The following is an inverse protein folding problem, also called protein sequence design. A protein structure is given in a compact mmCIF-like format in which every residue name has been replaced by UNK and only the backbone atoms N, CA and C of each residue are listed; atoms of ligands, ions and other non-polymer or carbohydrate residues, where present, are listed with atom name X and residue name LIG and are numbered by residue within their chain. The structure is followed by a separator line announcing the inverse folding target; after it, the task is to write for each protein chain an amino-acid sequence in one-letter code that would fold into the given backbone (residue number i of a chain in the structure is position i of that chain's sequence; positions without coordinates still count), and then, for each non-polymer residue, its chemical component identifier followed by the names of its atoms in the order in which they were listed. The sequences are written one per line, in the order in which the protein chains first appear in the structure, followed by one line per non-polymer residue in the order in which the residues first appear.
data_IF_836949560383
#
_entry.id   IF_836949560383
#
_cell.length_a   1.000
_cell.length_b   1.000
_cell.length_c   1.000
_cell.angle_alpha   90.00
_cell.angle_beta   90.00
_cell.angle_gamma   90.00
#
_symmetry.space_group_name_H-M   'P 1'
#
loop_
_entity.id
_entity.type
_entity.pdbx_description
1 polymer ?
#
# COMPACT_ATOMS: atom_id res chain seq x y z
N UNK A 1 13.72 26.79 -6.67
CA UNK A 1 12.55 26.49 -7.11
C UNK A 1 12.48 26.07 -8.74
N UNK A 2 12.54 24.71 -8.74
CA UNK A 2 12.99 24.43 -10.03
C UNK A 2 11.15 24.81 -10.62
N UNK A 3 10.79 25.18 -11.88
CA UNK A 3 9.79 25.60 -12.85
C UNK A 3 9.69 24.42 -13.27
N UNK A 4 8.64 23.63 -13.34
CA UNK A 4 7.76 22.52 -14.41
C UNK A 4 7.58 22.85 -15.00
N UNK A 5 7.82 22.19 -16.40
CA UNK A 5 6.99 23.04 -17.52
C UNK A 5 5.64 22.79 -17.56
N UNK A 6 5.14 21.27 -16.74
CA UNK A 6 3.50 21.58 -16.57
C UNK A 6 2.62 22.47 -15.89
N UNK A 7 3.16 23.19 -15.14
CA UNK A 7 2.93 24.25 -14.43
C UNK A 7 1.77 25.41 -14.76
N UNK A 8 2.51 25.48 -16.61
CA UNK A 8 1.79 26.94 -17.03
C UNK A 8 0.65 25.87 -17.52
N UNK A 9 0.13 24.43 -17.99
CA UNK A 9 -0.77 23.45 -18.59
C UNK A 9 -1.56 24.04 -17.44
N UNK A 10 -1.05 23.35 -16.19
CA UNK A 10 -2.33 23.56 -14.87
C UNK A 10 -3.33 24.78 -15.04
N UNK A 11 -2.39 25.98 -14.63
CA UNK A 11 -2.68 27.13 -14.80
C UNK A 11 -3.75 27.31 -16.16
N UNK A 12 -3.37 27.14 -16.85
CA UNK A 12 -4.55 26.95 -18.38
C UNK A 12 -5.60 26.65 -17.46
N UNK A 13 -5.32 25.32 -17.43
CA UNK A 13 -6.81 23.94 -17.43
C UNK A 13 -7.36 24.97 -16.03
N UNK A 14 -6.52 25.26 -15.03
CA UNK A 14 -7.63 26.03 -13.81
C UNK A 14 -8.38 27.00 -14.28
N UNK A 15 -7.68 27.73 -15.02
CA UNK A 15 -8.33 28.92 -15.42
C UNK A 15 -9.55 28.65 -16.63
N UNK A 16 -9.37 28.03 -17.30
CA UNK A 16 -10.48 27.37 -18.34
C UNK A 16 -11.54 26.60 -17.26
N UNK A 17 -11.65 26.13 -16.68
CA UNK A 17 -12.21 25.52 -15.52
C UNK A 17 -13.02 26.74 -14.23
N UNK A 18 -12.42 27.75 -14.18
CA UNK A 18 -12.77 28.64 -13.26
C UNK A 18 -13.70 29.91 -13.79
N UNK A 19 -13.15 29.99 -15.18
CA UNK A 19 -13.76 30.84 -16.07
C UNK A 19 -15.01 29.91 -16.48
N UNK A 20 -15.32 29.15 -16.26
CA UNK A 20 -16.74 27.95 -16.68
C UNK A 20 -16.88 28.06 -18.02
N UNK A 21 -15.78 28.08 -19.08
CA UNK A 21 -16.02 28.35 -20.51
C UNK A 21 -16.24 27.20 -21.00
N UNK A 22 -15.21 26.01 -20.95
CA UNK A 22 -15.80 24.79 -21.22
C UNK A 22 -16.89 24.24 -20.69
N UNK A 23 -17.39 24.59 -19.35
CA UNK A 23 -18.21 24.02 -18.92
C UNK A 23 -19.62 24.61 -19.36
N UNK A 24 -19.49 25.56 -19.81
CA UNK A 24 -20.55 26.13 -20.91
C UNK A 24 -20.75 25.39 -22.09
N UNK A 25 -19.74 25.30 -22.97
CA UNK A 25 -19.52 24.16 -24.27
C UNK A 25 -19.95 23.03 -23.76
N UNK A 26 -19.77 22.23 -22.64
CA UNK A 26 -20.15 20.81 -22.66
C UNK A 26 -21.83 20.98 -22.28
N UNK A 27 -22.58 22.16 -21.95
CA UNK A 27 -23.96 22.62 -20.99
C UNK A 27 -24.70 22.37 -22.58
N UNK A 28 -23.97 23.16 -23.57
CA UNK A 28 -24.69 22.98 -24.62
C UNK A 28 -24.72 22.29 -25.53
N UNK A 29 -23.55 21.35 -25.60
CA UNK A 29 -23.67 19.99 -26.63
C UNK A 29 -24.74 18.71 -26.04
N UNK A 30 -24.55 18.83 -24.21
CA UNK A 30 -25.19 18.07 -23.53
C UNK A 30 -26.80 18.79 -23.46
N UNK A 31 -27.08 19.64 -24.24
CA UNK A 31 -28.60 20.03 -24.61
C UNK A 31 -29.15 19.60 -25.76
N UNK A 32 -28.02 20.07 -26.23
CA UNK A 32 -28.60 19.48 -27.75
C UNK A 32 -28.76 18.29 -27.77
N UNK A 33 -27.25 17.72 -27.69
CA UNK A 33 -27.79 15.77 -27.56
C UNK A 33 -29.45 15.02 -26.86
N UNK A 34 -29.19 16.03 -25.58
CA UNK A 34 -30.54 15.89 -25.15
C UNK A 34 -31.97 16.54 -25.75
N UNK A 35 -31.92 17.32 -26.46
CA UNK A 35 -33.24 18.07 -27.14
C UNK A 35 -33.19 16.75 -28.68
N UNK A 36 -32.14 16.54 -29.53
CA UNK A 36 -32.46 15.44 -30.26
C UNK A 36 -32.93 14.53 -29.50
N UNK A 37 -32.77 13.70 -28.40
CA UNK A 37 -33.31 12.50 -28.13
C UNK A 37 -34.81 13.05 -28.07
N UNK A 38 -34.97 13.78 -27.08
CA UNK A 38 -36.55 14.47 -27.21
C UNK A 38 -37.22 14.23 -28.00
N UNK A 39 -36.80 15.24 -29.32
CA UNK A 39 -37.31 15.12 -30.52
C UNK A 39 -37.70 13.71 -31.27
N UNK A 40 -36.58 12.76 -31.49
CA UNK A 40 -36.90 11.66 -32.06
C UNK A 40 -38.03 10.83 -31.47
N UNK A 41 -37.95 10.82 -30.14
CA UNK A 41 -38.93 10.03 -28.96
C UNK A 41 -40.21 10.43 -28.93
N UNK A 42 -40.19 12.14 -29.45
CA UNK A 42 -41.57 12.51 -29.79
C UNK A 42 -42.31 12.43 -30.92
N UNK A 43 -41.34 12.86 -32.29
CA UNK A 43 -41.77 12.29 -33.52
C UNK A 43 -41.90 11.38 -34.42
N UNK A 44 -41.02 10.46 -33.93
CA UNK A 44 -41.32 9.50 -34.30
C UNK A 44 -41.65 7.93 -33.37
N UNK A 45 -41.74 8.21 -32.70
CA UNK A 45 -42.60 7.78 -30.95
C UNK A 45 -41.74 6.17 -30.56
N UNK A 46 -40.07 6.11 -30.76
CA UNK A 46 -38.99 5.72 -30.19
C UNK A 46 -39.12 5.21 -29.26
N UNK A 47 -39.02 4.24 -28.33
CA UNK A 47 -39.07 4.25 -27.09
C UNK A 47 -37.44 4.56 -26.42
N UNK A 48 -38.03 5.25 -24.80
CA UNK A 48 -36.34 5.49 -24.29
C UNK A 48 -35.46 4.15 -24.19
N UNK A 49 -36.08 3.25 -24.56
CA UNK A 49 -35.00 1.73 -24.72
C UNK A 49 -34.74 1.80 -25.47
N UNK A 50 -34.57 2.13 -26.20
CA UNK A 50 -33.99 1.97 -27.82
C UNK A 50 -32.57 1.95 -27.40
N UNK A 51 -32.37 1.53 -28.58
CA UNK A 51 -30.74 1.58 -28.60
C UNK A 51 -29.65 2.84 -28.80
N UNK A 52 -30.37 3.47 -29.93
CA UNK A 52 -29.82 4.93 -30.12
C UNK A 52 -30.49 6.47 -29.14
N UNK A 53 -31.78 5.84 -28.82
CA UNK A 53 -31.96 6.39 -27.38
C UNK A 53 -30.88 6.12 -26.17
N UNK A 54 -30.91 4.98 -25.98
CA UNK A 54 -30.13 4.70 -24.95
C UNK A 54 -28.25 5.82 -25.23
N UNK A 55 -27.88 5.37 -26.37
CA UNK A 55 -26.67 6.14 -27.06
C UNK A 55 -26.44 7.52 -26.50
N UNK A 56 -27.76 8.62 -27.12
CA UNK A 56 -27.41 9.45 -26.80
C UNK A 56 -27.98 10.20 -25.60
N UNK A 57 -28.09 9.52 -24.12
CA UNK A 57 -28.22 9.58 -22.56
C UNK A 57 -26.56 9.39 -22.37
N UNK A 58 -25.91 8.21 -23.03
CA UNK A 58 -24.58 8.09 -22.59
C UNK A 58 -23.54 9.04 -23.18
N UNK A 59 -24.14 9.91 -24.21
CA UNK A 59 -23.63 10.47 -24.77
C UNK A 59 -23.14 11.64 -24.30
N UNK A 60 -23.99 12.30 -23.16
CA UNK A 60 -24.10 13.32 -21.82
C UNK A 60 -22.64 13.42 -21.34
N UNK A 61 -22.12 14.71 -21.37
CA UNK A 61 -20.34 14.40 -20.42
C UNK A 61 -21.25 15.13 -18.93
N UNK A 62 -20.39 14.38 -18.18
CA UNK A 62 -20.65 14.91 -16.64
C UNK A 62 -19.79 16.12 -16.80
N UNK A 63 -19.58 17.03 -16.15
CA UNK A 63 -18.98 18.49 -16.02
C UNK A 63 -18.11 18.47 -15.29
N UNK A 64 -18.36 17.81 -14.02
CA UNK A 64 -17.71 17.43 -12.56
C UNK A 64 -16.63 16.34 -12.94
N UNK A 65 -16.85 15.61 -13.51
CA UNK A 65 -16.05 13.95 -14.10
C UNK A 65 -14.82 15.07 -15.20
N UNK A 66 -15.59 15.65 -16.10
CA UNK A 66 -14.50 16.06 -17.31
C UNK A 66 -13.49 16.99 -16.56
N UNK A 67 -13.80 17.90 -15.57
CA UNK A 67 -12.67 18.58 -15.05
C UNK A 67 -11.90 17.82 -13.52
N UNK A 68 -12.83 17.15 -13.04
CA UNK A 68 -11.79 16.21 -12.17
C UNK A 68 -10.58 15.46 -12.35
N UNK A 69 -11.15 14.90 -13.94
CA UNK A 69 -9.72 14.04 -14.88
C UNK A 69 -8.62 15.03 -14.98
N UNK A 70 -9.42 16.42 -15.87
CA UNK A 70 -8.52 17.31 -16.19
C UNK A 70 -7.35 17.68 -15.35
N UNK A 71 -7.51 18.29 -14.62
CA UNK A 71 -6.85 18.70 -13.28
C UNK A 71 -5.92 17.77 -12.26
N UNK A 72 -6.91 16.54 -11.91
CA UNK A 72 -5.98 15.57 -11.27
C UNK A 72 -5.07 14.93 -12.27
N UNK A 73 -4.85 15.11 -13.77
CA UNK A 73 -4.05 14.05 -14.17
C UNK A 73 -3.02 14.79 -14.43
N UNK A 74 -3.49 16.08 -14.57
CA UNK A 74 -1.73 17.73 -14.38
C UNK A 74 -1.50 17.58 -12.78
N UNK A 75 -2.02 17.45 -11.63
CA UNK A 75 -1.15 17.51 -10.29
C UNK A 75 -0.38 16.08 -10.62
N UNK A 76 -1.44 14.72 -10.43
CA UNK A 76 -0.56 13.90 -10.32
C UNK A 76 0.88 13.89 -11.03
N UNK A 77 0.96 14.38 -12.56
CA UNK A 77 2.29 13.77 -13.04
C UNK A 77 2.91 15.20 -12.21
N UNK A 78 2.53 16.39 -12.18
CA UNK A 78 3.54 17.22 -11.75
C UNK A 78 4.52 17.01 -10.43
N UNK A 79 3.21 16.60 -9.80
CA UNK A 79 3.70 15.86 -8.22
C UNK A 79 4.55 14.68 -8.44
N UNK A 80 4.57 13.80 -9.35
CA UNK A 80 5.73 12.50 -9.53
C UNK A 80 6.53 13.45 -9.43
N UNK A 81 6.37 13.79 -10.87
CA UNK A 81 7.98 14.17 -11.14
C UNK A 81 8.91 15.03 -10.26
N UNK A 82 8.12 16.09 -9.81
CA UNK A 82 8.79 16.70 -8.32
C UNK A 82 9.00 15.79 -7.62
N UNK A 83 8.88 14.94 -7.33
CA UNK A 83 9.33 13.59 -6.50
C UNK A 83 10.43 12.93 -6.74
N UNK A 84 10.02 12.28 -7.88
CA UNK A 84 11.41 11.74 -8.18
C UNK A 84 12.74 12.89 -8.65
N UNK A 85 12.38 14.19 -9.22
CA UNK A 85 13.62 15.04 -9.22
C UNK A 85 14.39 15.36 -7.95
N UNK A 86 13.27 15.58 -6.62
CA UNK A 86 13.96 15.71 -5.30
C UNK A 86 14.35 14.35 -4.65
N UNK A 87 14.29 12.89 -5.14
CA UNK A 87 14.33 11.76 -4.41
C UNK A 87 15.66 12.02 -4.10
N UNK A 88 16.66 12.47 -4.63
CA UNK A 88 18.33 12.88 -3.85
C UNK A 88 18.10 13.95 -2.33
N UNK A 89 17.11 14.76 -2.43
CA UNK A 89 17.20 15.62 -1.26
C UNK A 89 16.49 14.46 -0.02
N UNK A 90 15.96 13.36 -0.32
CA UNK A 90 15.29 12.69 1.12
C UNK A 90 16.10 12.76 2.23
N UNK A 91 16.29 13.39 2.81
CA UNK A 91 16.97 13.39 3.97
C UNK A 91 16.70 12.66 5.08
N UNK A 92 15.29 12.25 5.11
CA UNK A 92 14.65 11.72 5.78
C UNK A 92 13.92 10.31 5.72
N UNK A 93 13.70 10.03 4.47
CA UNK A 93 13.73 8.76 4.36
C UNK A 93 15.28 7.78 3.51
N UNK A 94 16.15 7.16 4.32
CA UNK A 94 16.70 6.75 4.63
C UNK A 94 16.38 5.43 3.62
N UNK A 95 17.28 5.46 2.20
CA UNK A 95 16.82 4.50 0.96
C UNK A 95 16.79 2.79 1.63
N UNK A 96 17.83 2.80 2.35
CA UNK A 96 17.93 1.09 3.16
C UNK A 96 16.79 1.49 4.28
N UNK A 97 15.58 0.82 4.12
CA UNK A 97 14.72 0.61 5.14
C UNK A 97 15.09 -0.36 5.78
N UNK A 98 14.69 -0.10 6.72
CA UNK A 98 14.86 -0.92 8.14
C UNK A 98 14.56 -2.45 7.75
N UNK A 99 13.42 -2.70 6.90
CA UNK A 99 13.18 -3.82 6.56
C UNK A 99 14.18 -4.78 5.82
N UNK A 100 15.02 -4.49 5.24
CA UNK A 100 15.88 -4.54 4.02
C UNK A 100 17.22 -4.83 4.18
N UNK A 101 17.74 -4.17 5.46
CA UNK A 101 18.63 -4.81 6.50
C UNK A 101 17.84 -5.97 7.53
N UNK A 102 17.10 -6.27 7.53
CA UNK A 102 16.47 -7.31 8.41
C UNK A 102 15.75 -8.62 7.32
N UNK A 103 15.61 -8.28 6.53
CA UNK A 103 15.87 -9.45 5.33
C UNK A 103 17.11 -9.94 5.01
N UNK A 104 18.22 -9.10 4.74
CA UNK A 104 19.01 -9.28 4.58
C UNK A 104 20.19 -10.42 5.92
N UNK A 105 19.63 -10.26 6.94
CA UNK A 105 20.15 -11.06 8.50
C UNK A 105 19.73 -12.39 8.08
N UNK A 106 18.24 -12.16 7.68
CA UNK A 106 17.51 -13.28 7.75
C UNK A 106 18.27 -14.53 6.70
N UNK A 107 18.67 -13.69 5.93
CA UNK A 107 18.95 -15.02 4.91
C UNK A 107 20.74 -15.33 4.90
N UNK A 108 21.16 -14.52 5.83
CA UNK A 108 22.71 -14.59 6.12
C UNK A 108 22.38 -15.88 6.91
N UNK A 109 21.58 -15.82 8.47
CA UNK A 109 21.23 -16.59 9.00
C UNK A 109 20.80 -17.87 8.55
N UNK A 110 19.78 -17.59 7.49
CA UNK A 110 19.57 -19.33 6.81
C UNK A 110 20.46 -20.09 5.94
N UNK A 111 21.66 -19.45 5.73
CA UNK A 111 22.70 -19.86 4.85
C UNK A 111 24.07 -20.32 5.72
N UNK A 112 23.95 -19.59 7.13
CA UNK A 112 24.72 -20.38 8.50
C UNK A 112 24.05 -21.56 8.93
N UNK A 113 22.76 -21.72 8.85
CA UNK A 113 21.82 -23.39 9.39
C UNK A 113 22.43 -23.90 8.76
N UNK A 114 22.29 -23.99 7.16
CA UNK A 114 22.39 -24.45 6.29
C UNK A 114 23.59 -25.19 5.95
N UNK A 115 25.22 -24.42 6.15
CA UNK A 115 26.23 -24.90 6.03
C UNK A 115 26.66 -25.60 7.45
N UNK A 116 26.30 -24.86 8.43
CA UNK A 116 25.98 -26.25 9.77
C UNK A 116 25.47 -27.32 9.49
N UNK A 117 24.27 -27.77 8.60
CA UNK A 117 24.40 -29.14 8.41
C UNK A 117 25.13 -30.25 7.77
N UNK A 118 26.20 -29.93 7.03
CA UNK A 118 27.16 -30.60 6.23
C UNK A 118 28.51 -31.76 6.90
N UNK A 119 27.83 -31.73 8.11
CA UNK A 119 28.90 -32.60 9.05
C UNK A 119 27.45 -33.31 10.03
N UNK A 120 26.95 -34.31 9.08
CA UNK A 120 26.69 -35.98 9.61
C UNK A 120 27.95 -37.09 9.78
N UNK A 121 27.96 -37.71 10.40
CA UNK A 121 27.50 -37.83 12.22
C UNK A 121 28.24 -39.17 12.73
N UNK A 122 28.43 -38.85 14.01
CA UNK A 122 29.00 -39.85 15.02
C UNK A 122 28.97 -39.76 16.26
N UNK A 123 27.74 -40.61 17.02
CA UNK A 123 28.17 -41.71 17.97
C UNK A 123 28.77 -41.66 19.51
N UNK A 124 27.32 -41.31 20.52
CA UNK A 124 27.96 -41.01 21.54
C UNK A 124 26.84 -40.87 22.81
N UNK A 125 26.26 -42.17 22.96
CA UNK A 125 25.66 -42.21 24.47
C UNK A 125 24.20 -41.31 24.61
N UNK A 126 23.46 -42.19 25.03
CA UNK A 126 22.11 -41.97 25.40
C UNK A 126 22.62 -42.07 26.84
N UNK A 127 22.57 -40.94 27.74
CA UNK A 127 22.35 -40.81 29.23
C UNK A 127 20.92 -39.87 29.34
N UNK A 128 19.89 -40.68 29.75
CA UNK A 128 18.82 -39.69 30.26
C UNK A 128 18.84 -39.20 31.78
N UNK A 129 18.45 -37.77 31.54
CA UNK A 129 17.70 -37.48 32.81
C UNK A 129 18.45 -36.11 33.38
N UNK A 130 18.39 -35.22 33.35
CA UNK A 130 18.18 -34.03 33.93
C UNK A 130 18.10 -32.65 32.94
N UNK A 131 16.31 -32.14 33.12
CA UNK A 131 15.45 -31.21 32.26
C UNK A 131 15.96 -30.56 31.65
N UNK A 132 15.31 -31.65 30.17
CA UNK A 132 15.50 -31.16 29.22
C UNK A 132 14.71 -29.92 28.51
N UNK A 133 14.12 -29.52 29.52
CA UNK A 133 12.89 -28.04 29.34
C UNK A 133 13.66 -27.12 29.35
N UNK A 134 14.82 -26.90 29.24
CA UNK A 134 15.47 -25.49 29.62
C UNK A 134 16.30 -24.85 28.06
N UNK A 135 16.20 -26.08 27.12
CA UNK A 135 16.52 -25.40 25.82
C UNK A 135 15.92 -24.46 25.18
N UNK A 136 15.89 -23.24 24.62
CA UNK A 136 15.40 -22.86 24.00
C UNK A 136 15.14 -23.39 22.04
N UNK A 137 13.49 -22.90 22.14
CA UNK A 137 13.46 -23.54 20.60
C UNK A 137 13.94 -22.62 19.45
N UNK A 138 14.24 -23.20 18.67
CA UNK A 138 15.11 -22.46 17.05
C UNK A 138 14.20 -21.31 17.06
N UNK A 139 12.86 -20.98 17.39
CA UNK A 139 11.88 -20.39 16.64
C UNK A 139 12.10 -19.02 18.00
N UNK A 140 12.38 -19.63 18.93
CA UNK A 140 12.59 -18.53 20.49
C UNK A 140 13.67 -18.18 20.51
N UNK A 141 14.65 -18.30 19.89
CA UNK A 141 16.43 -18.47 19.92
C UNK A 141 16.13 -17.31 18.99
N UNK A 142 15.68 -17.65 17.29
CA UNK A 142 15.64 -16.39 16.34
C UNK A 142 14.31 -15.18 17.02
N UNK A 143 13.51 -15.45 17.77
CA UNK A 143 12.60 -13.93 18.27
C UNK A 143 13.54 -13.62 18.85
N UNK A 144 14.61 -14.06 20.29
CA UNK A 144 15.04 -12.99 20.51
C UNK A 144 16.00 -12.30 20.42
N UNK A 145 17.12 -12.79 19.14
CA UNK A 145 17.81 -12.72 18.52
C UNK A 145 17.30 -10.70 17.59
N UNK A 146 15.99 -11.16 16.81
CA UNK A 146 15.08 -10.27 16.34
C UNK A 146 14.76 -8.91 17.28
N UNK A 147 13.93 -8.95 18.45
CA UNK A 147 13.82 -8.25 19.55
C UNK A 147 15.54 -7.35 20.16
N UNK A 148 16.25 -8.48 19.97
CA UNK A 148 17.34 -7.76 20.99
C UNK A 148 18.21 -7.27 20.01
N UNK A 149 18.19 -7.01 18.52
CA UNK A 149 18.63 -5.83 17.97
C UNK A 149 17.85 -4.78 17.82
N UNK A 150 15.97 -4.66 18.28
CA UNK A 150 15.46 -4.21 17.88
C UNK A 150 15.06 -3.18 19.11
N UNK A 151 15.49 -3.49 20.62
CA UNK A 151 15.75 -2.66 21.72
C UNK A 151 17.34 -2.74 22.16
N UNK A 152 18.19 -2.74 21.49
CA UNK A 152 19.69 -2.58 21.71
C UNK A 152 19.90 -3.46 23.34
N UNK A 153 19.21 -4.54 23.52
CA UNK A 153 19.63 -5.40 24.84
C UNK A 153 21.11 -6.13 24.11
N UNK A 154 21.53 -6.64 25.59
CA UNK A 154 22.68 -7.66 25.66
C UNK A 154 22.53 -8.78 26.02
N UNK A 155 21.94 -10.24 25.50
CA UNK A 155 21.24 -11.00 26.07
C UNK A 155 22.34 -12.02 26.52
N UNK A 156 23.64 -11.82 26.36
CA UNK A 156 25.06 -12.78 26.74
C UNK A 156 25.29 -12.59 28.34
N UNK A 157 24.30 -11.19 29.07
CA UNK A 157 24.43 -10.83 30.48
C UNK A 157 22.85 -11.81 30.80
N UNK A 158 21.62 -11.80 30.12
CA UNK A 158 20.45 -12.75 30.83
C UNK A 158 20.74 -14.50 30.94
N UNK A 159 20.22 -14.74 32.35
CA UNK A 159 19.78 -16.03 32.02
C UNK A 159 19.05 -16.79 31.14
N UNK A 160 19.00 -18.23 30.96
CA UNK A 160 17.87 -18.85 30.12
C UNK A 160 16.42 -18.36 30.09
N UNK A 161 16.38 -18.35 31.72
CA UNK A 161 14.81 -17.84 32.74
C UNK A 161 14.69 -16.60 32.09
N UNK A 162 15.00 -15.71 32.56
CA UNK A 162 15.19 -14.16 32.01
C UNK A 162 14.82 -14.14 30.90
N UNK A 163 15.22 -14.79 30.01
CA UNK A 163 15.07 -14.85 28.47
C UNK A 163 13.68 -15.03 27.82
N UNK A 164 13.00 -16.55 28.95
CA UNK A 164 12.02 -16.67 28.24
C UNK A 164 10.63 -15.80 29.17
N UNK A 165 10.97 -15.32 30.10
CA UNK A 165 9.84 -14.14 30.60
C UNK A 165 9.68 -12.76 29.67
N UNK A 166 11.11 -12.27 28.94
CA UNK A 166 11.39 -11.41 27.93
C UNK A 166 10.25 -11.75 26.66
N UNK A 167 10.57 -13.21 26.51
CA UNK A 167 9.75 -13.91 25.02
C UNK A 167 8.31 -13.55 25.33
N UNK A 168 7.92 -14.00 26.63
CA UNK A 168 6.83 -14.26 27.02
C UNK A 168 5.70 -12.74 26.96
N UNK A 169 6.54 -11.75 27.27
CA UNK A 169 6.09 -10.24 27.78
C UNK A 169 6.10 -9.72 26.58
N UNK A 170 7.02 -10.02 25.64
CA UNK A 170 6.56 -9.25 24.09
C UNK A 170 5.88 -10.31 23.74
N UNK A 171 5.51 -11.69 23.24
CA UNK A 171 3.98 -12.66 22.72
C UNK A 171 3.28 -12.32 23.29
N UNK A 172 3.05 -11.92 24.37
CA UNK A 172 1.71 -11.07 24.97
C UNK A 172 1.70 -9.49 24.71
N UNK A 173 2.30 -8.73 24.20
CA UNK A 173 2.73 -7.43 24.09
C UNK A 173 2.10 -7.29 22.35
N UNK A 174 3.03 -7.90 21.89
CA UNK A 174 2.12 -8.37 20.29
C UNK A 174 1.06 -9.07 20.13
N UNK A 175 0.52 -9.67 20.79
CA UNK A 175 -0.75 -9.64 21.13
C UNK A 175 -1.95 -9.20 22.24
N UNK A 176 -1.30 -7.72 22.30
CA UNK A 176 -2.02 -6.57 22.39
C UNK A 176 -3.19 -5.60 21.16
N UNK A 177 -4.23 -5.54 21.34
CA UNK A 177 -4.82 -5.12 20.46
C UNK A 177 -4.69 -3.44 20.05
N UNK A 178 -3.63 -2.81 20.68
CA UNK A 178 -3.03 -1.33 20.52
C UNK A 178 -1.91 -1.51 19.94
N UNK A 179 -0.99 -2.43 19.41
CA UNK A 179 -0.28 -2.85 19.09
C UNK A 179 -0.27 -3.40 17.48
N UNK A 180 -1.41 -3.94 16.97
CA UNK A 180 -1.52 -4.75 16.25
C UNK A 180 -1.82 -3.25 15.30
N UNK A 181 -1.19 -3.12 13.76
CA UNK A 181 -1.29 -2.42 12.82
C UNK A 181 -2.77 -3.01 12.88
N UNK A 182 -3.72 -2.07 12.26
CA UNK A 182 -5.18 -2.98 11.98
C UNK A 182 -4.53 -3.87 10.75
N UNK A 183 -5.08 -5.10 10.80
CA UNK A 183 -4.86 -5.75 9.15
C UNK A 183 -5.40 -5.12 8.16
N UNK A 184 -5.10 -4.46 6.94
CA UNK A 184 -6.11 -4.32 6.32
C UNK A 184 -7.11 -5.69 6.12
N UNK A 185 -8.62 -4.91 6.68
CA UNK A 185 -9.49 -5.71 6.51
C UNK A 185 -10.08 -6.39 5.12
N UNK A 186 -9.44 -7.46 4.10
CA UNK A 186 -9.69 -7.67 3.02
C UNK A 186 -11.47 -7.42 3.42
N UNK A 187 -11.57 -6.21 2.48
CA UNK A 187 -13.48 -6.42 1.78
C UNK A 187 -13.48 -7.34 1.01
N UNK A 188 -13.11 -8.41 1.32
CA UNK A 188 -13.93 -9.48 0.36
C UNK A 188 -15.52 -9.83 0.82
N UNK A 189 -16.49 -9.11 0.24
CA UNK A 189 -17.94 -9.87 0.31
C UNK A 189 -18.79 -10.58 0.91
N UNK A 190 -19.49 -9.80 1.64
CA UNK A 190 -20.64 -10.22 2.08
C UNK A 190 -21.52 -9.56 0.95
N UNK A 191 -21.87 -9.90 -0.29
CA UNK A 191 -23.13 -10.05 -1.02
C UNK A 191 -23.58 -11.06 -0.28
N UNK A 192 -24.79 -11.76 -0.36
CA UNK A 192 -26.09 -12.10 0.24
C UNK A 192 -26.48 -11.67 1.35
N UNK A 193 -27.48 -11.21 1.76
CA UNK A 193 -29.31 -11.76 0.78
C UNK A 193 -30.09 -10.42 1.21
#
# INVERSE_FOLDING_TARGET
MKKHPDFMNLMCDMEIYVDNHAGTMIHEANSYVTGIRKLIMKKAGVSADDFYMKTFEKAVIDDSAYFGNLLEGSIKNIAKDIREDHKKDWDTGDEEHISDKYIASIKELWEQINNSETLAPNNGTITNNTDDDDSLTMVDKATVIQWSKKFDLNFAKLTPQETRILIQMITKASRNPLMRQPSKRTWEEKKEE
#
